data_IF_682376970823
#
_entry.id   IF_682376970823
#
_cell.length_a   1.000
_cell.length_b   1.000
_cell.length_c   1.000
_cell.angle_alpha   90.00
_cell.angle_beta   90.00
_cell.angle_gamma   90.00
#
_symmetry.space_group_name_H-M   'P 1'
#
loop_
_entity.id
_entity.type
_entity.pdbx_description
1 polymer ?
#
# COMPACT_ATOMS: atom_id res chain seq x y z
N UNK A 1 18.08 -25.38 -6.56
CA UNK A 1 16.55 -24.69 -6.15
C UNK A 1 17.55 -23.61 -5.83
N UNK A 2 17.24 -22.53 -6.22
CA UNK A 2 17.76 -21.36 -6.21
C UNK A 2 16.80 -20.55 -4.72
N UNK A 3 17.43 -20.31 -3.48
CA UNK A 3 16.99 -20.10 -2.37
C UNK A 3 15.34 -18.65 -2.69
N UNK A 4 14.42 -19.00 -2.49
CA UNK A 4 13.24 -18.38 -2.27
C UNK A 4 13.40 -16.83 -1.58
N UNK A 5 13.51 -16.13 -2.35
CA UNK A 5 13.71 -14.83 -2.32
C UNK A 5 12.88 -14.39 -1.13
N UNK A 6 13.31 -14.78 0.37
CA UNK A 6 12.70 -14.52 1.67
C UNK A 6 12.35 -13.39 2.04
N UNK A 7 11.41 -12.94 2.74
CA UNK A 7 10.62 -11.32 2.68
C UNK A 7 10.85 -11.67 4.41
N UNK A 8 11.49 -10.73 5.28
CA UNK A 8 11.45 -10.44 6.47
C UNK A 8 10.45 -8.88 6.89
N UNK A 9 9.88 -8.84 7.86
CA UNK A 9 9.58 -8.09 8.74
C UNK A 9 10.66 -6.87 8.86
N UNK A 10 10.27 -5.89 8.65
CA UNK A 10 11.47 -4.39 8.98
C UNK A 10 10.68 -3.19 9.78
N UNK A 11 11.24 -2.64 10.85
CA UNK A 11 10.52 -1.53 11.15
C UNK A 11 10.86 -0.08 9.92
N UNK A 12 9.80 0.29 9.46
CA UNK A 12 10.23 1.53 8.84
C UNK A 12 11.30 2.47 8.58
N UNK A 13 11.42 2.79 10.29
CA UNK A 13 12.76 3.76 10.45
C UNK A 13 13.87 2.62 10.05
N UNK A 14 14.16 1.91 9.68
CA UNK A 14 15.40 0.74 9.48
C UNK A 14 15.76 0.60 7.95
N UNK A 15 14.57 0.84 7.34
CA UNK A 15 14.52 0.92 5.32
C UNK A 15 15.50 2.54 5.32
N UNK A 16 16.40 2.57 4.63
CA UNK A 16 17.00 3.42 3.90
C UNK A 16 16.59 4.52 3.94
N UNK A 17 17.06 6.19 4.48
CA UNK A 17 15.78 6.73 4.69
C UNK A 17 15.97 7.45 3.05
N UNK A 18 16.47 7.33 2.07
CA UNK A 18 16.69 7.73 0.80
C UNK A 18 15.00 6.73 0.31
N UNK A 19 15.22 5.94 0.31
CA UNK A 19 13.46 4.90 0.01
C UNK A 19 12.41 5.17 0.51
N UNK A 20 12.79 5.34 2.18
CA UNK A 20 11.38 6.10 2.96
C UNK A 20 11.18 7.30 2.12
N UNK A 21 12.00 8.25 1.80
CA UNK A 21 11.54 9.85 1.15
C UNK A 21 10.76 9.43 0.11
N UNK A 22 11.23 8.25 -1.04
CA UNK A 22 10.23 8.43 -2.26
C UNK A 22 9.14 7.09 -1.57
N UNK A 23 8.73 6.65 -1.14
CA UNK A 23 7.57 6.70 -0.30
C UNK A 23 6.77 7.22 0.22
N UNK A 24 7.36 7.76 0.93
CA UNK A 24 6.48 9.08 1.20
C UNK A 24 6.01 9.94 0.17
N UNK A 25 6.70 10.11 -0.84
CA UNK A 25 6.61 11.23 -1.61
C UNK A 25 5.40 10.35 -2.69
N UNK A 26 5.58 9.34 -2.66
CA UNK A 26 4.37 8.46 -3.50
C UNK A 26 2.97 8.53 -3.27
N UNK A 27 3.04 8.17 -1.96
CA UNK A 27 1.66 8.22 -1.27
C UNK A 27 0.97 9.73 -1.25
N UNK A 28 1.73 10.51 -1.08
CA UNK A 28 1.42 12.11 -0.89
C UNK A 28 0.74 12.92 -2.11
N UNK A 29 1.51 12.38 -3.28
CA UNK A 29 0.99 12.29 -4.91
C UNK A 29 -0.15 11.74 -5.29
N UNK A 30 -0.26 10.36 -5.16
CA UNK A 30 -1.85 9.77 -5.13
C UNK A 30 -2.51 10.28 -4.39
N UNK A 31 -3.16 11.05 -3.32
CA UNK A 31 -3.89 11.72 -2.47
C UNK A 31 -4.43 13.16 -3.45
N UNK A 32 -3.25 13.88 -4.00
CA UNK A 32 -3.49 14.80 -4.57
C UNK A 32 -4.19 14.98 -6.06
N UNK A 33 -4.25 13.30 -6.74
CA UNK A 33 -4.81 12.96 -7.84
C UNK A 33 -6.69 12.39 -7.80
N UNK A 34 -6.27 12.11 -6.45
CA UNK A 34 -8.00 11.31 -5.85
C UNK A 34 -8.62 12.43 -5.47
N UNK A 35 -8.58 13.58 -6.00
CA UNK A 35 -9.92 14.81 -5.88
C UNK A 35 -10.48 14.63 -7.28
N UNK A 36 -11.99 14.57 -6.56
CA UNK A 36 -13.12 14.30 -7.25
C UNK A 36 -12.31 15.05 -8.59
N UNK A 37 -12.84 14.74 -9.72
CA UNK A 37 -12.62 15.36 -11.12
C UNK A 37 -13.74 16.54 -11.05
N UNK A 38 -13.06 17.67 -11.27
CA UNK A 38 -12.60 19.36 -10.26
C UNK A 38 -13.71 20.49 -10.84
N UNK A 39 -15.15 19.50 -11.05
CA UNK A 39 -16.27 20.32 -11.59
C UNK A 39 -17.56 20.52 -10.19
N UNK A 40 -17.29 20.34 -9.48
CA UNK A 40 -18.49 20.52 -8.59
C UNK A 40 -18.44 20.40 -7.01
N UNK A 41 -17.43 20.56 -6.03
CA UNK A 41 -16.77 20.96 -5.23
C UNK A 41 -15.67 22.47 -4.86
N UNK A 42 -15.92 23.57 -4.18
CA UNK A 42 -14.91 24.57 -3.75
C UNK A 42 -14.12 24.27 -2.92
N UNK A 43 -13.76 22.66 -2.24
CA UNK A 43 -12.97 22.87 -1.41
C UNK A 43 -11.54 22.73 -1.14
N UNK A 44 -11.13 23.19 -0.67
CA UNK A 44 -10.00 23.81 -0.24
C UNK A 44 -8.76 22.58 -0.26
N UNK A 45 -8.13 22.15 -1.14
CA UNK A 45 -6.84 20.89 -0.80
C UNK A 45 -6.49 21.43 0.36
N UNK A 46 -6.97 19.75 0.97
CA UNK A 46 -5.46 19.75 2.32
C UNK A 46 -4.10 19.33 1.99
N UNK A 47 -3.57 19.87 2.16
CA UNK A 47 -2.06 19.56 2.22
C UNK A 47 -1.24 18.39 3.43
N UNK A 48 -1.31 17.13 2.66
CA UNK A 48 -0.66 16.46 3.85
C UNK A 48 0.63 16.36 3.89
N UNK A 49 1.22 15.95 5.18
CA UNK A 49 2.55 16.17 5.04
C UNK A 49 3.01 14.60 5.58
N UNK A 50 4.59 14.55 6.11
CA UNK A 50 4.60 13.22 6.53
C UNK A 50 4.12 12.66 7.86
N UNK A 51 3.79 14.03 8.63
CA UNK A 51 3.02 13.20 10.31
C UNK A 51 1.57 13.36 10.38
N UNK A 52 1.01 13.29 9.00
CA UNK A 52 -0.21 12.88 8.87
C UNK A 52 -0.37 11.17 8.11
N UNK A 53 1.25 10.65 8.09
CA UNK A 53 1.16 9.01 7.57
C UNK A 53 1.17 8.41 9.16
N UNK A 54 0.52 7.50 8.94
CA UNK A 54 0.74 6.11 9.97
C UNK A 54 1.13 4.72 9.44
N UNK A 55 2.38 4.82 9.88
CA UNK A 55 3.53 4.31 9.22
C UNK A 55 3.06 2.40 9.97
N UNK A 56 2.54 1.65 8.75
CA UNK A 56 2.37 0.10 8.95
C UNK A 56 2.95 -0.99 9.31
N UNK A 57 2.93 -2.01 9.11
CA UNK A 57 3.80 -2.91 8.56
C UNK A 57 4.90 -2.67 7.03
N UNK A 58 6.24 -2.79 7.27
CA UNK A 58 7.17 -2.96 6.10
C UNK A 58 7.95 -4.60 5.89
N UNK A 59 8.29 -4.89 4.85
CA UNK A 59 8.73 -5.94 4.42
C UNK A 59 9.96 -6.04 3.49
N UNK A 60 11.10 -6.29 3.91
CA UNK A 60 12.16 -6.58 2.80
C UNK A 60 12.58 -7.76 2.78
N UNK A 61 13.10 -8.09 1.23
CA UNK A 61 13.66 -9.27 0.83
C UNK A 61 15.08 -9.52 1.23
N UNK A 62 15.66 -10.99 1.25
CA UNK A 62 16.93 -11.28 1.47
C UNK A 62 17.80 -10.25 1.72
N UNK A 63 18.04 -9.33 0.67
CA UNK A 63 19.03 -8.39 -0.10
C UNK A 63 19.16 -7.61 0.50
N UNK A 64 17.75 -6.96 0.77
CA UNK A 64 17.87 -5.81 1.08
C UNK A 64 17.49 -4.53 0.31
N UNK A 65 17.22 -4.72 -1.29
CA UNK A 65 17.09 -3.94 -1.93
C UNK A 65 15.59 -3.96 -2.56
N UNK A 66 15.00 -4.82 -1.94
CA UNK A 66 13.54 -4.66 -2.54
C UNK A 66 12.37 -4.42 -1.01
N UNK A 67 11.66 -3.72 -0.94
CA UNK A 67 10.99 -3.24 0.02
C UNK A 67 9.28 -3.11 -0.39
N UNK A 68 8.08 -4.09 0.86
CA UNK A 68 6.99 -3.74 0.44
C UNK A 68 6.64 -3.31 1.66
N UNK A 69 5.46 -1.97 1.91
CA UNK A 69 5.28 -1.19 3.06
C UNK A 69 3.89 -0.75 2.66
N UNK A 70 3.11 -1.06 3.81
CA UNK A 70 2.03 -0.67 4.12
C UNK A 70 1.97 0.99 4.51
N UNK A 71 1.13 1.80 4.38
CA UNK A 71 0.99 3.24 4.98
C UNK A 71 -0.41 3.35 5.31
N UNK A 72 -0.93 3.86 6.05
CA UNK A 72 -2.13 4.55 6.45
C UNK A 72 -1.99 6.14 6.42
N UNK A 73 -3.02 6.86 6.32
CA UNK A 73 -2.77 7.97 6.31
C UNK A 73 -3.98 8.48 7.96
N UNK A 74 -3.19 9.30 8.47
CA UNK A 74 -3.72 9.61 9.91
C UNK A 74 -5.02 10.67 9.30
N UNK A 75 -6.21 9.87 10.23
CA UNK A 75 -7.57 10.41 9.49
C UNK A 75 -7.51 12.03 10.06
N UNK A 76 -7.58 13.00 8.60
CA UNK A 76 -8.12 14.38 9.08
C UNK A 76 -9.76 14.14 8.74
N UNK A 77 -10.14 15.07 10.40
CA UNK A 77 -11.77 14.72 10.43
C UNK A 77 -12.48 15.60 9.19
N UNK A 78 -12.14 15.94 8.00
CA UNK A 78 -12.48 17.34 7.35
C UNK A 78 -12.38 16.67 5.83
N UNK A 79 -12.02 15.20 5.46
CA UNK A 79 -12.62 15.03 3.84
C UNK A 79 -13.81 14.69 3.34
N UNK A 80 -14.66 16.08 3.25
CA UNK A 80 -16.16 15.41 2.33
C UNK A 80 -15.19 14.57 1.14
N UNK A 81 -16.02 13.41 0.93
CA UNK A 81 -16.46 12.63 0.02
C UNK A 81 -17.05 13.58 -1.59
N UNK A 82 -17.05 13.16 -2.71
CA UNK A 82 -17.30 13.68 -3.74
C UNK A 82 -19.16 14.24 -3.66
N UNK A 83 -19.98 13.80 -2.67
CA UNK A 83 -20.79 14.16 -2.12
C UNK A 83 -21.05 15.36 -0.83
N UNK A 84 -19.65 15.20 -0.73
CA UNK A 84 -19.94 16.43 0.68
C UNK A 84 -20.26 15.64 1.97
N UNK A 85 -20.08 14.23 2.17
CA UNK A 85 -20.59 13.57 3.23
C UNK A 85 -18.82 13.76 3.76
N UNK A 86 -18.50 13.86 5.46
CA UNK A 86 -17.81 13.72 6.06
C UNK A 86 -16.90 12.22 5.86
N UNK A 87 -15.73 11.88 5.40
CA UNK A 87 -15.18 10.64 5.61
C UNK A 87 -14.20 10.29 6.13
N UNK A 88 -14.54 9.42 7.31
CA UNK A 88 -13.70 8.99 8.53
C UNK A 88 -12.64 7.97 8.15
N UNK A 89 -12.16 7.34 6.96
CA UNK A 89 -12.08 6.09 6.78
C UNK A 89 -10.89 6.11 6.67
N UNK A 90 -9.11 5.95 7.52
CA UNK A 90 -7.71 5.56 6.71
C UNK A 90 -7.99 4.84 5.33
N UNK A 91 -7.20 5.79 4.50
CA UNK A 91 -7.13 4.74 3.54
C UNK A 91 -5.53 4.78 3.43
N UNK A 92 -5.36 3.27 3.51
CA UNK A 92 -4.00 2.70 3.23
C UNK A 92 -3.51 2.37 2.17
N UNK A 93 -2.60 2.64 1.82
CA UNK A 93 -1.52 2.40 0.68
C UNK A 93 -0.09 1.35 0.84
N UNK A 94 -0.52 0.38 -0.05
CA UNK A 94 0.38 -0.31 -0.37
C UNK A 94 1.35 -0.23 -1.45
N UNK A 95 2.82 0.07 -0.71
CA UNK A 95 3.52 1.04 -2.00
C UNK A 95 5.00 -0.52 -2.15
N UNK A 96 5.24 -0.53 -2.99
CA UNK A 96 6.45 -1.66 -3.61
C UNK A 96 7.54 -0.57 -3.32
N UNK A 97 8.55 -0.60 -3.05
CA UNK A 97 10.08 -0.06 -3.84
C UNK A 97 11.14 -0.72 -3.61
N UNK A 98 12.05 -1.21 -5.46
CA UNK A 98 13.12 -1.97 -5.15
C UNK A 98 13.95 -0.32 -4.98
N UNK A 99 14.34 0.49 -4.10
CA UNK A 99 15.25 1.02 -3.60
C UNK A 99 15.48 2.16 -4.92
N UNK A 100 14.95 1.79 -6.58
CA UNK A 100 15.34 2.97 -7.60
C UNK A 100 13.96 3.40 -7.92
N UNK A 101 12.90 2.46 -8.47
CA UNK A 101 11.54 2.63 -8.15
C UNK A 101 10.94 2.46 -7.05
N UNK A 102 9.13 3.48 -7.35
CA UNK A 102 8.15 3.19 -6.15
C UNK A 102 7.15 3.04 -6.66
N UNK A 103 6.68 1.76 -6.97
CA UNK A 103 5.37 1.72 -7.50
C UNK A 103 4.15 1.39 -6.31
N UNK A 104 2.89 2.47 -6.45
CA UNK A 104 1.54 2.74 -5.55
C UNK A 104 1.07 1.27 -6.49
N UNK A 105 0.88 0.31 -5.35
CA UNK A 105 -0.05 -1.41 -5.80
C UNK A 105 -1.46 -1.21 -5.38
N UNK A 106 -1.92 -0.19 -4.56
CA UNK A 106 -3.19 0.12 -4.35
C UNK A 106 -3.32 1.17 -3.42
N UNK A 107 -4.58 1.78 -3.36
CA UNK A 107 -5.00 2.64 -2.53
C UNK A 107 -6.54 2.31 -2.40
N UNK A 108 -7.02 1.71 -1.47
CA UNK A 108 -8.13 1.56 -0.55
C UNK A 108 -8.43 2.43 0.36
N UNK A 109 -9.66 2.43 1.34
CA UNK A 109 -10.34 2.53 1.84
C UNK A 109 -10.33 1.03 3.15
N UNK A 110 -8.68 0.94 3.55
CA UNK A 110 -8.56 -0.25 4.40
C UNK A 110 -8.18 0.54 5.99
N UNK A 111 -8.77 -0.62 6.45
CA UNK A 111 -8.12 -0.40 8.14
C UNK A 111 -6.07 -0.99 7.93
N UNK A 112 -5.70 0.01 8.07
CA UNK A 112 -4.10 0.26 7.80
C UNK A 112 -2.94 -0.81 8.46
N UNK A 113 -3.83 -1.66 9.50
CA UNK A 113 -3.35 -2.85 10.32
C UNK A 113 -3.80 -4.05 10.30
N UNK A 114 -4.14 -4.24 9.35
CA UNK A 114 -4.35 -5.82 8.24
C UNK A 114 -3.62 -6.57 7.57
N UNK A 115 -2.84 -5.42 6.94
CA UNK A 115 -1.84 -6.38 5.40
C UNK A 115 -0.90 -6.69 6.05
N UNK A 116 -1.03 -8.22 5.45
CA UNK A 116 0.03 -9.00 6.11
C UNK A 116 0.49 -9.74 4.98
N UNK A 117 2.16 -9.78 4.57
CA UNK A 117 2.37 -10.30 3.39
C UNK A 117 2.76 -11.81 4.20
N UNK A 118 1.79 -12.69 3.95
CA UNK A 118 1.73 -14.55 4.13
C UNK A 118 3.23 -15.11 3.07
N UNK A 119 3.35 -14.56 2.24
CA UNK A 119 4.18 -15.26 1.19
C UNK A 119 5.09 -14.78 0.39
N UNK A 120 6.02 -15.02 -0.50
CA UNK A 120 6.50 -14.36 -1.78
C UNK A 120 7.34 -15.56 -2.37
N UNK A 121 6.67 -16.16 -3.63
CA UNK A 121 7.35 -17.09 -4.01
C UNK A 121 6.83 -17.34 -5.79
N UNK A 122 7.62 -17.89 -6.27
CA UNK A 122 7.55 -17.86 -7.79
C UNK A 122 6.29 -18.85 -8.36
N UNK A 123 5.37 -18.74 -7.93
CA UNK A 123 4.13 -19.56 -8.08
C UNK A 123 3.81 -19.74 -9.22
N UNK A 124 3.96 -18.91 -10.95
CA UNK A 124 3.43 -18.98 -11.83
C UNK A 124 4.60 -19.31 -12.73
N UNK A 125 6.04 -19.82 -11.83
CA UNK A 125 7.06 -20.16 -12.84
C UNK A 125 7.63 -19.41 -14.11
N UNK A 126 7.60 -17.81 -13.89
CA UNK A 126 7.97 -16.89 -14.95
C UNK A 126 9.32 -15.97 -14.16
N UNK A 127 9.92 -16.82 -13.47
CA UNK A 127 11.45 -16.26 -12.67
C UNK A 127 11.13 -15.17 -12.10
N UNK A 128 10.02 -14.70 -11.99
CA UNK A 128 9.97 -13.52 -10.03
C UNK A 128 9.16 -14.00 -9.14
N UNK A 129 8.99 -13.59 -8.10
CA UNK A 129 8.08 -13.38 -7.08
C UNK A 129 7.21 -12.85 -6.68
N UNK A 130 5.58 -13.57 -6.84
CA UNK A 130 4.57 -13.11 -6.33
C UNK A 130 4.44 -12.57 -4.54
N UNK A 131 4.00 -11.42 -4.63
CA UNK A 131 3.85 -11.23 -3.00
C UNK A 131 2.35 -11.76 -2.89
N UNK A 132 1.97 -12.68 -1.51
CA UNK A 132 0.97 -12.81 -1.38
C UNK A 132 0.42 -12.16 0.41
N UNK A 133 -0.42 -11.20 0.07
CA UNK A 133 -1.35 -10.73 1.01
C UNK A 133 -2.33 -10.88 1.34
N UNK A 134 -2.35 -11.09 2.99
CA UNK A 134 -3.40 -11.43 3.34
C UNK A 134 -4.36 -10.10 3.81
N UNK A 135 -5.75 -10.32 3.24
CA UNK A 135 -6.30 -9.09 3.56
C UNK A 135 -7.49 -9.47 4.68
N UNK A 136 -7.39 -8.70 5.82
CA UNK A 136 -8.19 -9.02 7.19
C UNK A 136 -8.97 -7.69 6.81
N UNK A 137 -10.33 -8.06 6.23
CA UNK A 137 -11.60 -6.89 6.38
C UNK A 137 -12.73 -7.19 7.58
N UNK A 138 -12.98 -6.11 8.02
CA UNK A 138 -14.32 -6.25 8.95
C UNK A 138 -15.37 -7.29 8.34
N UNK A 139 -15.37 -8.85 8.85
CA UNK A 139 -16.93 -9.64 7.64
C UNK A 139 -15.76 -10.06 6.01
N UNK A 140 -14.58 -9.69 5.87
CA UNK A 140 -14.19 -10.62 4.09
C UNK A 140 -12.83 -11.17 4.81
N UNK A 141 -13.17 -12.39 4.33
CA UNK A 141 -11.37 -13.00 4.66
C UNK A 141 -10.85 -13.08 3.12
N UNK A 142 -10.09 -12.58 2.64
CA UNK A 142 -9.30 -12.51 1.54
C UNK A 142 -8.05 -12.93 0.93
N UNK A 143 -7.12 -12.83 -0.09
CA UNK A 143 -5.67 -12.43 -0.07
C UNK A 143 -5.49 -11.71 -1.11
N UNK A 144 -4.54 -10.71 -1.13
CA UNK A 144 -3.98 -10.08 -2.65
C UNK A 144 -3.06 -10.96 -3.32
N UNK A 145 -2.60 -11.10 -4.50
CA UNK A 145 -1.55 -11.00 -5.63
C UNK A 145 -0.71 -10.10 -5.98
N UNK A 146 0.56 -10.10 -5.49
CA UNK A 146 1.37 -9.10 -6.58
C UNK A 146 2.05 -9.45 -7.32
N UNK A 147 2.09 -9.25 -8.79
CA UNK A 147 2.97 -9.97 -9.91
C UNK A 147 3.68 -8.61 -9.91
N UNK A 148 5.00 -9.04 -9.84
CA UNK A 148 6.17 -8.42 -10.45
C UNK A 148 5.99 -8.11 -12.29
N UNK A 149 6.05 -9.48 -12.65
CA UNK A 149 6.17 -9.20 -14.20
C UNK A 149 4.93 -8.34 -14.65
N UNK A 150 3.57 -8.23 -14.19
CA UNK A 150 2.95 -7.23 -15.03
C UNK A 150 2.48 -6.01 -14.15
N UNK A 151 3.10 -6.05 -12.53
CA UNK A 151 2.83 -4.97 -12.36
C UNK A 151 1.19 -4.64 -11.42
N UNK A 152 0.47 -5.62 -10.76
CA UNK A 152 -0.64 -5.73 -11.27
C UNK A 152 -0.80 -6.36 -9.80
N UNK A 153 -2.02 -5.86 -8.97
CA UNK A 153 -2.35 -6.65 -7.73
C UNK A 153 -3.83 -7.15 -7.96
N UNK A 154 -4.24 -8.09 -8.03
CA UNK A 154 -5.22 -9.29 -8.18
C UNK A 154 -5.47 -9.18 -6.66
N UNK A 155 -7.23 -8.99 -6.44
CA UNK A 155 -7.45 -9.35 -5.37
C UNK A 155 -8.41 -10.48 -5.44
N UNK A 156 -8.44 -11.64 -4.88
CA UNK A 156 -9.33 -12.75 -4.67
C UNK A 156 -9.81 -13.05 -2.98
N UNK A 157 -11.13 -12.41 -3.24
CA UNK A 157 -12.15 -12.60 -2.31
C UNK A 157 -12.63 -13.74 -2.07
N UNK A 158 -12.77 -14.42 -1.03
CA UNK A 158 -14.14 -14.70 -0.52
C UNK A 158 -15.42 -13.60 -0.90
N UNK A 159 -15.96 -14.47 -1.31
CA UNK A 159 -17.62 -13.71 -1.07
C UNK A 159 -18.18 -14.42 -0.17
N UNK A 160 -18.45 -13.57 1.18
CA UNK A 160 -19.41 -14.15 1.67
C UNK A 160 -20.63 -13.90 1.05
N UNK A 161 -21.61 -15.25 1.10
CA UNK A 161 -22.42 -15.13 0.71
C UNK A 161 -24.02 -14.72 1.67
#
# INVERSE_FOLDING_TARGET
MSDPDRWHFVNFKKIPESVQKKIISEVLKHRKTQKCTEEKLNVKAITLSEKDLLFGRAYKNKKGDRFAVAIGIREIKEMPDCNGNEMGIPSAYLIYSNGNATDLLQSQEWNYRNLELLEAADANHDGTSELFFADYQYNRDGFSVYDFKTGKLTEYGTSSH
#
